data_IF_211070160513
#
_entry.id   IF_211070160513
#
_cell.length_a   1.000
_cell.length_b   1.000
_cell.length_c   1.000
_cell.angle_alpha   90.00
_cell.angle_beta   90.00
_cell.angle_gamma   90.00
#
_symmetry.space_group_name_H-M   'P 1'
#
loop_
_entity.id
_entity.type
_entity.pdbx_description
1 polymer ?
#
# COMPACT_ATOMS: atom_id res chain seq x y z
N UNK A 1 8.99 1.95 16.67
CA UNK A 1 9.80 0.61 16.95
C UNK A 1 11.46 0.45 17.17
N UNK A 2 11.58 -0.19 18.33
CA UNK A 2 13.08 -0.40 18.93
C UNK A 2 14.27 -0.97 17.82
N UNK A 3 15.33 -0.31 17.87
CA UNK A 3 16.35 -1.03 16.85
C UNK A 3 16.34 -2.28 17.29
N UNK A 4 16.38 -2.89 18.09
CA UNK A 4 16.41 -4.32 18.52
C UNK A 4 15.30 -5.57 18.57
N UNK A 5 13.98 -4.92 17.97
CA UNK A 5 12.86 -5.48 17.43
C UNK A 5 12.86 -5.51 16.01
N UNK A 6 13.70 -4.40 15.52
CA UNK A 6 13.29 -4.23 14.41
C UNK A 6 14.58 -5.90 13.70
N UNK A 7 16.14 -5.48 14.60
CA UNK A 7 16.60 -6.36 13.92
C UNK A 7 16.30 -7.94 14.43
N UNK A 8 15.38 -8.26 15.22
CA UNK A 8 14.81 -9.44 15.53
C UNK A 8 13.68 -9.84 14.35
N UNK A 9 13.21 -9.01 13.86
CA UNK A 9 12.59 -9.60 12.60
C UNK A 9 12.87 -9.59 11.30
N UNK A 10 13.97 -9.13 11.52
CA UNK A 10 15.01 -9.11 9.77
C UNK A 10 15.24 -11.09 10.32
N UNK A 11 16.28 -11.35 11.47
CA UNK A 11 16.62 -12.52 11.74
C UNK A 11 15.80 -13.67 11.47
N UNK A 12 14.12 -13.09 11.50
CA UNK A 12 12.76 -13.75 11.45
C UNK A 12 12.90 -14.09 9.99
N UNK A 13 13.25 -13.38 9.19
CA UNK A 13 13.19 -13.36 7.66
C UNK A 13 12.21 -12.85 6.93
N UNK A 14 11.32 -11.59 7.97
CA UNK A 14 10.68 -10.54 7.52
C UNK A 14 11.58 -9.57 6.58
N UNK A 15 10.61 -9.16 5.52
CA UNK A 15 11.53 -8.38 4.39
C UNK A 15 10.77 -6.95 3.83
N UNK A 16 9.57 -7.24 4.74
CA UNK A 16 8.95 -5.94 4.20
C UNK A 16 8.13 -5.23 5.98
N UNK A 17 9.02 -4.42 6.51
CA UNK A 17 8.91 -4.41 8.06
C UNK A 17 8.83 -2.97 8.22
N UNK A 18 7.17 -2.76 9.00
CA UNK A 18 6.35 -1.86 8.94
C UNK A 18 6.86 -0.48 10.49
N UNK A 19 7.12 0.60 10.41
CA UNK A 19 7.65 1.36 10.94
C UNK A 19 6.91 2.20 11.05
N UNK A 20 6.36 2.64 12.18
CA UNK A 20 5.50 3.55 12.43
C UNK A 20 5.53 4.66 13.84
N UNK A 21 4.94 5.82 13.01
CA UNK A 21 5.23 6.64 14.26
C UNK A 21 3.76 7.81 14.17
N UNK A 22 3.07 7.66 15.89
CA UNK A 22 2.55 8.23 16.17
C UNK A 22 2.25 9.51 16.15
N UNK A 23 1.38 10.44 15.93
CA UNK A 23 1.20 12.23 16.20
C UNK A 23 -0.53 12.56 16.42
N UNK A 24 -0.74 13.42 17.20
CA UNK A 24 -1.89 13.63 17.61
C UNK A 24 -1.95 15.01 16.68
N UNK A 25 -3.49 15.10 16.06
CA UNK A 25 -3.81 16.09 15.26
C UNK A 25 -5.34 16.34 15.13
N UNK A 26 -5.41 17.24 16.41
CA UNK A 26 -6.52 17.83 16.12
C UNK A 26 -7.03 18.89 15.72
N UNK A 27 -6.40 19.39 14.61
CA UNK A 27 -6.92 20.23 13.82
C UNK A 27 -7.09 20.48 12.06
N UNK A 28 -6.61 18.94 11.54
CA UNK A 28 -6.98 18.52 10.18
C UNK A 28 -7.83 17.83 10.27
N UNK A 29 -9.01 17.40 9.57
CA UNK A 29 -9.67 16.16 9.09
C UNK A 29 -9.17 15.20 8.06
N UNK A 30 -9.46 13.93 7.74
CA UNK A 30 -8.86 13.19 6.98
C UNK A 30 -9.01 13.88 5.94
N UNK A 31 -9.75 14.05 5.05
CA UNK A 31 -9.26 15.05 3.92
C UNK A 31 -8.52 15.95 4.02
N UNK A 32 -8.77 16.99 4.57
CA UNK A 32 -7.55 18.32 4.60
C UNK A 32 -6.23 17.65 4.96
N UNK A 33 -5.94 16.73 6.02
CA UNK A 33 -4.48 15.68 5.19
C UNK A 33 -4.06 14.80 3.76
N UNK A 34 -5.28 14.06 3.32
CA UNK A 34 -4.84 13.91 2.25
C UNK A 34 -4.62 14.76 1.19
N UNK A 35 -5.66 16.06 1.22
CA UNK A 35 -5.31 17.21 0.03
C UNK A 35 -3.93 17.61 0.38
N UNK A 36 -3.20 17.89 1.14
CA UNK A 36 -1.94 18.59 2.02
C UNK A 36 -0.88 17.74 1.34
N UNK A 37 -1.02 16.33 1.48
CA UNK A 37 -0.04 14.93 1.58
C UNK A 37 0.02 14.31 0.61
N UNK A 38 -1.27 13.65 0.18
CA UNK A 38 -1.07 13.11 -1.20
C UNK A 38 -1.78 13.10 -2.03
N UNK A 39 -2.45 14.21 -2.48
CA UNK A 39 -3.48 15.09 -3.37
C UNK A 39 -2.26 14.45 -4.82
N UNK A 40 -1.95 12.99 -5.23
CA UNK A 40 -0.97 13.29 -6.33
C UNK A 40 -1.48 11.74 -7.10
N UNK A 41 -1.13 11.66 -8.15
CA UNK A 41 -1.31 10.18 -8.75
C UNK A 41 -0.56 9.40 -8.35
N UNK A 42 -1.58 8.27 -8.24
CA UNK A 42 -1.15 7.03 -7.83
C UNK A 42 -1.12 6.92 -6.28
N UNK A 43 -2.06 7.90 -5.49
CA UNK A 43 -2.12 8.17 -4.47
C UNK A 43 -3.64 7.58 -3.77
N UNK A 44 -4.17 7.71 -2.73
CA UNK A 44 -5.59 7.36 -2.36
C UNK A 44 -5.97 7.65 -0.88
N UNK A 45 -7.41 7.86 -0.75
CA UNK A 45 -8.07 7.86 0.76
C UNK A 45 -9.10 7.23 0.67
N UNK A 46 -8.89 6.52 1.47
CA UNK A 46 -10.43 5.49 1.80
C UNK A 46 -10.85 5.87 3.34
N UNK A 47 -12.09 6.45 3.40
CA UNK A 47 -12.75 6.23 4.78
C UNK A 47 -14.27 5.75 4.81
N UNK A 48 -14.27 5.10 5.82
CA UNK A 48 -15.50 4.73 6.16
C UNK A 48 -16.64 6.00 6.75
N UNK A 49 -17.69 6.03 6.19
CA UNK A 49 -18.81 6.85 6.27
C UNK A 49 -20.00 6.64 7.33
N UNK A 50 -20.22 5.17 6.90
CA UNK A 50 -21.47 4.73 8.07
C UNK A 50 -20.29 3.13 9.03
N UNK A 51 -20.98 3.17 9.86
CA UNK A 51 -20.57 2.32 10.82
C UNK A 51 -20.16 2.37 12.34
N UNK A 52 -19.99 3.51 12.99
CA UNK A 52 -20.01 3.91 14.27
C UNK A 52 -18.62 3.43 14.80
N UNK A 53 -17.98 3.43 16.12
CA UNK A 53 -17.05 3.17 16.91
C UNK A 53 -16.03 1.82 16.32
N UNK A 54 -17.00 1.20 15.54
CA UNK A 54 -16.21 -0.51 14.75
C UNK A 54 -15.84 -0.31 13.72
N UNK A 55 -16.52 0.46 12.59
CA UNK A 55 -16.77 0.24 10.92
C UNK A 55 -15.97 1.33 10.33
N UNK A 56 -16.13 2.46 11.47
CA UNK A 56 -15.79 4.31 11.00
C UNK A 56 -14.68 4.47 11.65
N UNK A 57 -13.88 3.30 12.47
CA UNK A 57 -13.11 3.96 13.03
C UNK A 57 -12.04 4.54 12.33
N UNK A 58 -11.48 4.18 10.96
CA UNK A 58 -10.26 4.46 10.50
C UNK A 58 -10.49 4.90 9.36
N UNK A 59 -9.49 5.94 8.90
CA UNK A 59 -9.54 6.43 7.57
C UNK A 59 -7.95 6.26 7.00
N UNK A 60 -7.92 5.83 5.58
CA UNK A 60 -6.78 5.42 5.13
C UNK A 60 -6.40 6.24 3.73
N UNK A 61 -4.87 7.39 4.09
CA UNK A 61 -4.47 8.12 3.68
C UNK A 61 -3.49 7.38 3.00
N UNK A 62 -3.16 6.83 1.41
CA UNK A 62 -1.87 6.37 0.73
C UNK A 62 -1.26 7.37 0.34
N UNK A 63 -0.14 7.61 0.40
CA UNK A 63 1.03 8.52 -0.06
C UNK A 63 1.10 8.36 -1.91
N UNK A 64 1.80 8.86 -2.57
CA UNK A 64 1.95 8.63 -3.68
C UNK A 64 2.70 7.48 -3.84
N UNK A 65 2.35 6.38 -4.96
CA UNK A 65 2.98 5.12 -4.78
C UNK A 65 4.23 5.09 -6.11
N UNK A 66 5.72 4.50 -5.53
CA UNK A 66 6.64 4.87 -6.30
C UNK A 66 6.75 3.65 -7.35
N UNK A 67 5.76 2.39 -7.26
CA UNK A 67 5.66 1.14 -7.78
C UNK A 67 3.98 0.71 -7.90
N UNK A 68 3.66 0.74 -9.39
CA UNK A 68 2.45 0.46 -9.69
C UNK A 68 2.85 -1.16 -10.97
N UNK A 69 1.42 -1.86 -10.35
CA UNK A 69 1.16 -2.39 -11.55
C UNK A 69 0.08 -2.20 -12.35
N UNK A 70 0.06 -2.75 -13.48
CA UNK A 70 -0.49 -3.05 -14.53
C UNK A 70 -0.78 -4.09 -15.41
N UNK A 71 -2.63 -4.41 -15.25
CA UNK A 71 -2.34 -5.69 -16.05
C UNK A 71 -3.23 -4.96 -17.38
N UNK A 72 -2.88 -5.44 -18.55
CA UNK A 72 -3.73 -5.64 -20.07
C UNK A 72 -3.83 -6.95 -20.75
N UNK A 73 -4.93 -7.65 -20.68
CA UNK A 73 -4.79 -8.51 -21.08
C UNK A 73 -3.94 -9.75 -20.33
N UNK A 74 -2.98 -10.51 -21.12
CA UNK A 74 -2.28 -11.24 -20.77
C UNK A 74 -0.58 -10.57 -20.31
N UNK A 75 -0.41 -9.01 -20.53
CA UNK A 75 0.85 -8.52 -20.10
C UNK A 75 0.33 -7.85 -19.04
N UNK A 76 1.81 -8.41 -18.11
CA UNK A 76 1.61 -7.38 -16.46
C UNK A 76 3.06 -6.43 -16.84
N UNK A 77 2.74 -5.04 -16.31
CA UNK A 77 3.95 -4.07 -16.17
C UNK A 77 4.11 -3.63 -14.70
N UNK A 78 5.14 -3.47 -14.42
CA UNK A 78 5.34 -2.83 -13.36
C UNK A 78 5.91 -1.60 -13.54
N UNK A 79 5.74 -0.59 -13.01
CA UNK A 79 6.33 0.84 -13.29
C UNK A 79 6.67 1.54 -11.93
N UNK A 80 8.28 1.69 -12.02
CA UNK A 80 8.71 2.39 -10.91
C UNK A 80 8.85 4.13 -10.93
N UNK A 81 8.33 5.24 -10.08
CA UNK A 81 8.31 6.11 -10.99
C UNK A 81 7.93 6.71 -12.03
N UNK A 82 7.11 5.79 -12.65
CA UNK A 82 6.50 6.16 -14.04
C UNK A 82 7.04 5.89 -14.57
N UNK A 83 8.03 4.75 -14.77
CA UNK A 83 8.88 4.29 -16.11
C UNK A 83 8.60 3.07 -16.00
N UNK A 84 8.32 2.00 -17.15
CA UNK A 84 8.22 0.78 -17.00
C UNK A 84 9.18 0.26 -16.89
N UNK A 85 9.86 -0.40 -15.57
CA UNK A 85 10.85 -1.42 -14.99
C UNK A 85 10.80 -2.73 -15.78
N UNK A 86 9.94 -4.09 -15.87
CA UNK A 86 9.37 -4.77 -15.90
C UNK A 86 8.21 -4.59 -16.70
N UNK A 87 8.11 -5.73 -17.48
CA UNK A 87 7.02 -6.36 -19.03
C UNK A 87 7.40 -7.56 -18.54
N UNK A 88 6.15 -8.18 -18.22
CA UNK A 88 5.86 -9.72 -18.49
C UNK A 88 4.44 -10.23 -19.44
N UNK A 89 4.85 -11.46 -20.52
CA UNK A 89 3.37 -11.87 -20.79
C UNK A 89 3.33 -13.27 -19.93
N UNK A 90 2.21 -13.41 -19.31
CA UNK A 90 1.65 -14.21 -18.33
C UNK A 90 0.66 -15.36 -19.28
N UNK A 91 0.49 -16.18 -18.23
CA UNK A 91 -0.59 -17.12 -18.88
C UNK A 91 -1.51 -17.16 -17.65
N UNK A 92 -1.62 -16.55 -16.59
CA UNK A 92 -2.89 -16.29 -15.42
C UNK A 92 -1.89 -15.11 -14.83
N UNK A 93 -2.91 -14.15 -15.09
CA UNK A 93 -2.34 -12.33 -14.35
C UNK A 93 -2.81 -12.79 -12.88
N UNK A 94 -4.03 -13.03 -12.57
CA UNK A 94 -4.18 -13.38 -10.90
C UNK A 94 -2.69 -13.88 -10.21
N UNK A 95 -3.02 -15.25 -10.61
CA UNK A 95 -1.86 -15.98 -10.35
C UNK A 95 -0.42 -15.37 -10.03
N UNK A 96 0.09 -14.62 -11.00
CA UNK A 96 0.98 -13.95 -10.88
C UNK A 96 1.18 -12.80 -10.04
N UNK A 97 -0.05 -11.95 -9.98
CA UNK A 97 0.06 -10.84 -8.30
C UNK A 97 -0.30 -11.63 -7.54
N UNK A 98 -0.94 -12.62 -7.02
CA UNK A 98 -0.92 -13.73 -5.56
C UNK A 98 0.71 -14.30 -5.38
N UNK A 99 1.79 -14.60 -6.36
CA UNK A 99 2.82 -14.91 -6.23
C UNK A 99 3.65 -13.71 -6.06
N UNK A 100 3.54 -12.27 -6.83
CA UNK A 100 3.70 -10.96 -6.38
C UNK A 100 3.90 -10.49 -5.06
N UNK A 101 2.49 -10.88 -4.68
CA UNK A 101 2.25 -10.57 -3.25
C UNK A 101 2.73 -11.52 -1.88
N UNK A 102 3.03 -12.99 -2.32
CA UNK A 102 3.52 -13.30 -1.75
C UNK A 102 5.22 -13.40 -1.08
N UNK A 103 5.49 -12.53 -2.01
CA UNK A 103 7.21 -12.11 -2.05
C UNK A 103 7.36 -11.30 -1.36
N UNK A 104 6.13 -10.76 -0.60
CA UNK A 104 5.76 -9.71 0.93
C UNK A 104 5.83 -10.31 2.16
N UNK A 105 7.09 -10.43 3.13
CA UNK A 105 7.06 -11.15 3.99
C UNK A 105 7.22 -9.89 5.54
N UNK A 106 5.66 -9.86 5.64
CA UNK A 106 5.22 -8.62 6.55
C UNK A 106 5.04 -9.32 8.32
N UNK A 107 5.39 -8.76 9.13
CA UNK A 107 5.69 -9.19 10.30
C UNK A 107 4.10 -8.25 10.72
N UNK A 108 3.28 -9.09 11.28
CA UNK A 108 2.07 -8.56 12.32
C UNK A 108 2.26 -8.16 13.17
N UNK A 109 1.81 -6.87 13.95
CA UNK A 109 2.20 -5.57 14.90
C UNK A 109 0.84 -5.38 15.63
N UNK A 110 0.85 -5.88 16.79
CA UNK A 110 -0.28 -5.53 17.71
C UNK A 110 -0.64 -3.88 18.15
N UNK A 111 0.15 -3.53 17.29
CA UNK A 111 0.51 -1.65 17.55
C UNK A 111 -0.27 -0.85 16.17
N UNK A 112 -0.44 -1.64 16.02
CA UNK A 112 -0.82 -1.35 14.05
C UNK A 112 -2.23 -1.85 13.99
N UNK A 113 -2.97 -0.41 13.09
CA UNK A 113 -4.12 -1.15 12.53
C UNK A 113 -3.98 -2.79 11.52
N UNK A 114 -4.86 -3.42 11.33
CA UNK A 114 -5.07 -4.39 10.45
C UNK A 114 -4.66 -4.24 9.01
N UNK A 115 -5.51 -3.10 8.94
CA UNK A 115 -4.62 -2.27 6.77
C UNK A 115 -3.57 -1.57 7.53
N UNK A 116 -2.12 -2.39 7.05
CA UNK A 116 -0.83 -1.11 7.23
C UNK A 116 -0.36 -0.64 6.24
N UNK A 117 -0.72 -1.51 4.88
CA UNK A 117 -0.10 -1.52 3.45
C UNK A 117 -0.63 -2.99 2.42
N UNK A 118 -0.03 -2.73 1.71
CA UNK A 118 0.48 -4.10 0.19
C UNK A 118 -0.40 -3.51 -0.44
N UNK A 119 -1.19 -4.40 -1.62
CA UNK A 119 -1.88 -3.95 -2.93
C UNK A 119 -3.46 -2.87 -2.68
N UNK A 120 -2.62 -2.08 -2.94
CA UNK A 120 -4.36 -0.90 -3.35
C UNK A 120 -4.43 -1.02 -4.89
N UNK A 121 -5.65 -0.99 -4.92
CA UNK A 121 -6.35 -0.41 -6.55
C UNK A 121 -7.53 -1.16 -6.93
N UNK A 122 -7.77 -1.33 -8.32
CA UNK A 122 -8.50 -1.84 -8.87
C UNK A 122 -8.72 -2.71 -9.43
N UNK A 123 -9.12 -4.41 -9.47
CA UNK A 123 -9.70 -5.27 -10.51
C UNK A 123 -10.87 -4.81 -11.39
N UNK A 124 -10.99 -4.35 -12.67
CA UNK A 124 -11.79 -4.19 -13.53
C UNK A 124 -12.97 -5.21 -13.48
N UNK A 125 -14.11 -5.34 -14.23
CA UNK A 125 -15.15 -5.69 -15.00
C UNK A 125 -14.55 -7.40 -15.43
N UNK A 126 -13.67 -6.52 -16.31
CA UNK A 126 -13.26 -7.77 -17.90
C UNK A 126 -12.59 -8.56 -16.52
N UNK A 127 -11.84 -8.56 -15.86
CA UNK A 127 -11.22 -9.55 -15.05
C UNK A 127 -12.45 -10.83 -15.19
N UNK A 128 -13.03 -10.97 -15.22
CA UNK A 128 -13.94 -12.39 -14.89
C UNK A 128 -13.59 -13.12 -16.34
N UNK A 129 -13.16 -12.64 -18.02
CA UNK A 129 -12.35 -13.90 -18.72
C UNK A 129 -11.14 -14.41 -18.47
N UNK A 130 -10.13 -13.81 -17.22
CA UNK A 130 -9.15 -14.83 -16.90
C UNK A 130 -9.86 -16.00 -15.85
N UNK A 131 -11.07 -15.84 -15.40
CA UNK A 131 -11.65 -16.57 -14.55
C UNK A 131 -12.20 -17.52 -15.40
N UNK A 132 -13.25 -17.53 -16.40
CA UNK A 132 -14.26 -17.96 -16.94
C UNK A 132 -13.67 -17.88 -18.33
N UNK A 133 -13.29 -19.25 -19.14
CA UNK A 133 -12.97 -19.30 -20.07
C UNK A 133 -14.07 -18.96 -21.30
N UNK A 134 -15.05 -19.20 -20.97
CA UNK A 134 -16.13 -18.79 -22.00
C UNK A 134 -16.40 -17.45 -22.76
N UNK A 135 -16.37 -15.88 -21.85
CA UNK A 135 -16.02 -15.26 -21.69
C UNK A 135 -14.75 -14.57 -22.35
N UNK A 136 -13.92 -14.91 -22.07
CA UNK A 136 -12.23 -14.89 -22.97
C UNK A 136 -12.20 -15.01 -24.40
N UNK A 137 -13.50 -14.55 -25.22
CA UNK A 137 -13.57 -14.32 -26.65
C UNK A 137 -14.24 -13.19 -26.69
N UNK A 138 -15.15 -12.94 -25.87
CA UNK A 138 -16.14 -11.74 -26.14
C UNK A 138 -14.67 -10.68 -26.27
N UNK A 139 -15.00 -9.59 -27.73
CA UNK A 139 -14.56 -8.75 -28.58
C UNK A 139 -15.47 -7.43 -27.98
N UNK A 140 -15.40 -6.67 -27.15
CA UNK A 140 -16.39 -5.71 -26.54
C UNK A 140 -14.83 -4.59 -27.39
N UNK A 141 -15.30 -3.46 -27.64
CA UNK A 141 -14.47 -2.27 -27.86
C UNK A 141 -14.03 -1.53 -26.46
N UNK A 142 -12.76 -1.83 -26.59
CA UNK A 142 -12.60 -0.84 -24.95
C UNK A 142 -12.23 0.10 -25.56
N UNK A 143 -13.22 1.20 -25.28
CA UNK A 143 -13.22 2.91 -25.53
C UNK A 143 -12.67 3.84 -24.36
N UNK A 144 -12.57 3.09 -23.41
CA UNK A 144 -11.92 3.83 -21.91
C UNK A 144 -9.73 3.51 -21.78
N UNK A 145 -9.51 2.58 -22.79
CA UNK A 145 -8.34 2.30 -22.76
C UNK A 145 -7.54 2.15 -21.35
N UNK A 146 -8.39 1.35 -20.71
CA UNK A 146 -7.52 1.55 -18.83
C UNK A 146 -7.12 0.24 -18.84
N UNK A 147 -6.39 0.10 -17.74
CA UNK A 147 -5.67 -1.23 -17.65
C UNK A 147 -7.13 -2.38 -17.06
N UNK A 148 -7.10 -3.45 -16.98
CA UNK A 148 -7.91 -4.43 -16.71
C UNK A 148 -7.54 -4.82 -15.25
N UNK A 149 -6.24 -4.49 -14.80
CA UNK A 149 -6.05 -4.35 -13.09
C UNK A 149 -5.00 -3.38 -12.78
N UNK A 150 -5.11 -2.60 -12.05
CA UNK A 150 -4.38 -1.44 -11.30
C UNK A 150 -4.34 -1.74 -9.90
N UNK A 151 -2.83 -2.01 -9.71
CA UNK A 151 -2.64 -2.21 -8.02
C UNK A 151 -1.50 -1.33 -7.91
N UNK A 152 -1.25 -0.15 -7.09
CA UNK A 152 -0.10 0.50 -6.21
C UNK A 152 0.23 -0.63 -4.55
N UNK A 153 1.71 -0.22 -5.00
CA UNK A 153 2.00 -1.41 -3.34
C UNK A 153 2.42 0.07 -2.61
N UNK A 154 1.54 -0.18 -1.74
CA UNK A 154 1.34 1.09 -0.93
C UNK A 154 2.32 0.78 0.53
N UNK A 155 3.62 1.32 0.70
CA UNK A 155 4.86 1.45 1.52
C UNK A 155 4.12 2.58 2.58
N UNK A 156 3.97 3.81 2.30
CA UNK A 156 4.01 4.94 2.92
C UNK A 156 2.35 5.12 3.31
N UNK A 157 2.36 5.44 4.30
CA UNK A 157 0.90 5.61 4.42
C UNK A 157 0.51 6.24 5.55
N UNK A 158 -0.88 6.43 5.97
CA UNK A 158 -1.17 7.75 7.20
C UNK A 158 -2.50 6.97 7.74
N UNK A 159 -2.41 6.35 8.74
CA UNK A 159 -3.88 5.39 9.24
C UNK A 159 -4.25 6.85 10.46
N UNK A 160 -5.61 7.18 10.02
CA UNK A 160 -6.14 8.39 11.12
C UNK A 160 -7.10 7.29 11.75
N UNK A 161 -6.91 7.47 13.27
CA UNK A 161 -8.15 6.42 14.21
C UNK A 161 -8.72 7.69 14.37
N UNK A 162 -9.96 8.16 13.67
CA UNK A 162 -11.08 9.53 14.50
C UNK A 162 -11.72 9.00 15.65
N UNK A 163 -11.12 7.98 16.57
CA UNK A 163 -11.91 7.70 17.77
C UNK A 163 -10.85 8.79 18.68
N UNK A 164 -9.39 8.62 18.37
CA UNK A 164 -8.41 9.08 19.58
C UNK A 164 -7.83 10.29 18.49
N UNK A 165 -8.13 10.05 17.98
CA UNK A 165 -7.76 11.75 16.90
C UNK A 165 -6.09 11.44 16.99
N UNK A 166 -5.36 10.07 16.29
CA UNK A 166 -4.39 10.07 16.32
C UNK A 166 -4.03 9.20 14.80
N UNK A 167 -2.91 10.18 14.58
CA UNK A 167 -2.27 9.45 13.12
C UNK A 167 -0.82 8.72 13.21
N UNK A 168 -1.20 7.52 12.68
CA UNK A 168 -0.01 6.58 12.44
C UNK A 168 0.57 6.96 11.36
N UNK A 169 1.97 7.72 11.31
CA UNK A 169 2.63 7.51 10.11
C UNK A 169 3.04 6.02 9.89
N UNK A 170 2.98 5.34 8.36
CA UNK A 170 3.39 3.88 8.41
C UNK A 170 4.21 4.54 7.33
N UNK A 171 5.73 3.51 7.20
CA UNK A 171 6.34 3.47 6.42
C UNK A 171 7.16 1.92 6.23
N UNK A 172 6.73 1.08 5.21
CA UNK A 172 7.58 -0.20 5.24
C UNK A 172 8.86 -0.29 4.35
N UNK A 173 9.75 -0.81 5.25
CA UNK A 173 11.24 -0.76 5.04
C UNK A 173 11.56 -2.04 4.67
N UNK A 174 12.07 -2.42 3.48
CA UNK A 174 13.09 -3.58 2.95
C UNK A 174 14.36 -3.67 3.95
N UNK A 175 14.78 -4.62 4.24
CA UNK A 175 15.91 -4.60 5.49
C UNK A 175 17.26 -4.66 4.64
N UNK A 176 16.93 -4.87 2.98
CA UNK A 176 18.28 -5.49 2.53
C UNK A 176 18.54 -3.72 1.39
N UNK A 177 17.76 -2.85 1.78
CA UNK A 177 18.03 -1.73 1.01
C UNK A 177 19.02 -1.00 1.43
N UNK A 178 19.65 -0.08 0.92
CA UNK A 178 21.02 0.33 1.26
C UNK A 178 20.71 2.10 1.74
N UNK A 179 19.14 2.02 1.62
CA UNK A 179 18.79 3.27 2.27
C UNK A 179 18.15 3.64 3.75
N UNK A 180 18.34 2.46 4.23
CA UNK A 180 17.91 2.16 5.70
C UNK A 180 18.28 2.99 7.14
N UNK A 181 19.71 2.85 6.72
CA UNK A 181 20.63 3.67 8.03
C UNK A 181 19.81 5.55 7.79
N UNK A 182 19.08 6.14 7.46
CA UNK A 182 18.51 7.22 7.15
C UNK A 182 16.93 7.04 7.51
N UNK A 183 16.48 6.28 7.55
CA UNK A 183 15.25 5.89 7.69
C UNK A 183 15.20 5.64 9.34
N UNK A 184 15.77 5.10 9.61
CA UNK A 184 16.42 4.82 11.38
C UNK A 184 16.29 5.75 12.23
N UNK A 185 17.30 6.93 11.43
CA UNK A 185 17.40 8.33 12.23
C UNK A 185 16.21 9.34 12.22
N UNK A 186 15.11 8.49 11.18
CA UNK A 186 14.07 9.59 11.70
C UNK A 186 13.13 9.09 12.81
N UNK A 187 13.33 7.77 13.24
CA UNK A 187 12.46 7.17 14.11
C UNK A 187 12.88 7.10 15.59
N UNK A 188 13.99 7.59 15.49
CA UNK A 188 14.27 8.13 16.54
C UNK A 188 13.77 8.98 17.42
N UNK A 189 13.36 8.82 19.22
CA UNK A 189 12.70 10.07 19.68
C UNK A 189 13.84 11.27 19.68
N UNK A 190 13.60 11.96 19.55
CA UNK A 190 14.44 13.53 19.78
C UNK A 190 15.63 13.47 21.37
N UNK A 191 16.18 13.44 21.76
CA UNK A 191 16.64 14.01 22.80
C UNK A 191 16.24 15.17 23.42
N UNK A 192 14.80 15.32 23.41
CA UNK A 192 14.14 16.60 23.58
C UNK A 192 12.50 15.90 24.10
N UNK A 193 11.98 14.57 24.36
CA UNK A 193 11.62 14.38 24.44
C UNK A 193 11.15 13.13 26.17
N UNK A 194 12.65 13.27 26.85
CA UNK A 194 12.77 12.56 27.83
C UNK A 194 12.72 14.16 29.54
#
# INVERSE_FOLDING_TARGET
>A
MKKSQFNSLIKEGYNHIPLSRGVVVDTDTPLALYLKLANNPYSYFLESVQGGEKWGRYSFIGLAAETVIKVNDYEVRIEKNGKIVHKYEVEDPLAWIEEYQNQFKVPQLDSLPDFNGGLVGYFGYEIVRYIEPKLANINKTDELNVPDILLMVSNDLLVVDNLTSKVHIITHVNPNDESLEDCLLYTSPSPRDS
#
